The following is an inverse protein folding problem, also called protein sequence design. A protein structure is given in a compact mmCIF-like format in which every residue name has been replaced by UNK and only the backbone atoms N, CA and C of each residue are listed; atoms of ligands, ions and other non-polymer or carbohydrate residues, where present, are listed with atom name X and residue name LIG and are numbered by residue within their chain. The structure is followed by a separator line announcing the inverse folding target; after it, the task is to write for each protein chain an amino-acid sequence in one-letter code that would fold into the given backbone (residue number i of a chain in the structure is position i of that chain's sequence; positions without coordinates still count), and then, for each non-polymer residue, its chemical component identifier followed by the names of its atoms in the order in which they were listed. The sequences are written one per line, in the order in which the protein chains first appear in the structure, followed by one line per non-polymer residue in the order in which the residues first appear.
data_IF_430479672055
#
_entry.id   IF_430479672055
#
_cell.length_a   1.000
_cell.length_b   1.000
_cell.length_c   1.000
_cell.angle_alpha   90.00
_cell.angle_beta   90.00
_cell.angle_gamma   90.00
#
_symmetry.space_group_name_H-M   'P 1'
#
loop_
_entity.id
_entity.type
_entity.pdbx_description
1 polymer ?
#
# COMPACT_ATOMS: atom_id res chain seq x y z
N UNK A 1 22.10 -8.91 11.82
CA UNK A 1 21.71 -8.08 13.09
C UNK A 1 22.77 -6.93 12.67
N UNK A 2 21.48 -5.80 13.13
CA UNK A 2 22.20 -4.01 12.66
C UNK A 2 23.35 -3.69 14.04
N UNK A 3 23.96 -2.61 13.52
CA UNK A 3 25.16 -2.14 14.42
C UNK A 3 24.56 -1.31 15.04
N UNK A 4 25.00 -1.00 16.36
CA UNK A 4 24.26 -0.33 17.75
C UNK A 4 24.78 1.45 16.68
N UNK A 5 26.02 1.41 15.65
CA UNK A 5 25.78 2.67 14.92
C UNK A 5 24.85 2.94 14.15
N UNK A 6 24.35 2.04 13.42
CA UNK A 6 23.37 2.33 12.56
C UNK A 6 21.66 2.30 12.89
N UNK A 7 21.49 1.62 14.68
CA UNK A 7 20.46 2.07 15.15
C UNK A 7 20.37 3.28 15.87
N UNK A 8 22.04 4.09 16.11
CA UNK A 8 22.10 5.62 16.65
C UNK A 8 21.72 6.61 15.04
N UNK A 9 22.40 5.89 14.34
CA UNK A 9 22.18 7.03 12.88
C UNK A 9 20.52 7.00 12.22
N UNK A 10 19.63 6.10 12.44
CA UNK A 10 18.42 5.62 11.54
C UNK A 10 17.08 6.40 12.80
N UNK A 11 17.40 6.25 14.20
CA UNK A 11 16.48 6.47 15.07
C UNK A 11 16.83 7.91 16.08
N UNK A 12 15.70 8.07 16.67
CA UNK A 12 15.73 9.41 17.83
C UNK A 12 15.93 8.63 19.10
N UNK A 13 16.71 9.22 20.16
CA UNK A 13 16.42 8.74 21.35
C UNK A 13 15.30 8.28 21.62
N UNK A 14 14.48 8.70 21.51
CA UNK A 14 12.66 8.29 21.76
C UNK A 14 12.47 6.82 20.97
N UNK A 15 13.20 6.14 20.19
CA UNK A 15 13.10 4.96 19.43
C UNK A 15 12.11 4.96 18.10
N UNK A 16 11.77 6.71 17.42
CA UNK A 16 11.18 7.08 16.56
C UNK A 16 12.46 6.83 15.23
N UNK A 17 12.17 6.52 14.25
CA UNK A 17 12.70 6.89 13.09
C UNK A 17 12.64 8.34 12.72
N UNK A 18 14.10 8.69 12.33
CA UNK A 18 14.47 9.84 12.07
C UNK A 18 13.93 10.55 10.67
N UNK A 19 13.10 11.17 10.18
CA UNK A 19 12.58 11.77 9.31
C UNK A 19 13.38 11.88 8.16
N UNK A 20 14.79 12.50 8.03
CA UNK A 20 15.72 12.23 7.06
C UNK A 20 16.11 10.84 6.47
N UNK A 21 16.41 9.72 7.03
CA UNK A 21 16.39 8.55 7.24
C UNK A 21 15.47 8.25 6.20
N UNK A 22 13.66 8.07 7.37
CA UNK A 22 12.45 7.90 6.25
C UNK A 22 12.39 8.20 5.31
N UNK A 23 12.78 9.67 4.90
CA UNK A 23 12.07 10.15 3.59
C UNK A 23 12.82 9.11 2.51
N UNK A 24 14.75 9.28 2.82
CA UNK A 24 15.39 8.90 2.20
C UNK A 24 15.18 7.46 1.69
N UNK A 25 14.61 6.66 2.32
CA UNK A 25 14.46 5.22 2.07
C UNK A 25 12.78 5.20 1.23
N UNK A 26 11.77 5.82 1.88
CA UNK A 26 10.60 5.80 1.23
C UNK A 26 10.90 6.28 -0.53
N UNK A 27 12.04 7.51 -0.44
CA UNK A 27 12.32 7.25 -1.95
C UNK A 27 12.70 6.53 -2.38
N UNK A 28 13.55 5.91 -2.13
CA UNK A 28 14.00 4.61 -3.01
C UNK A 28 13.17 3.44 -3.03
N UNK A 29 12.36 2.88 -1.84
CA UNK A 29 11.35 1.87 -2.23
C UNK A 29 10.28 2.36 -3.03
N UNK A 30 9.99 3.37 -3.24
CA UNK A 30 9.46 3.60 -4.15
C UNK A 30 9.37 3.97 -5.44
N UNK A 31 10.72 4.24 -5.71
CA UNK A 31 11.46 3.89 -7.15
C UNK A 31 11.73 2.18 -7.58
N UNK A 32 11.55 1.28 -6.24
CA UNK A 32 11.73 -0.01 -6.46
C UNK A 32 10.00 -0.33 -6.54
N UNK A 33 8.77 0.20 -5.95
CA UNK A 33 7.72 -0.34 -6.57
C UNK A 33 7.51 0.02 -7.81
N UNK A 34 7.50 1.51 -8.57
CA UNK A 34 7.34 1.69 -9.85
C UNK A 34 8.33 0.50 -10.75
N UNK A 35 9.25 -0.04 -10.40
CA UNK A 35 9.93 -1.17 -11.36
C UNK A 35 9.26 -2.00 -11.43
N UNK A 36 8.57 -2.66 -10.27
CA UNK A 36 7.84 -3.78 -9.69
C UNK A 36 6.38 -3.70 -10.75
N UNK A 37 6.24 -2.22 -10.92
CA UNK A 37 4.58 -2.04 -11.05
C UNK A 37 4.74 -2.46 -12.75
N UNK A 38 5.74 -2.11 -13.34
CA UNK A 38 6.06 -2.03 -15.07
C UNK A 38 5.95 -3.71 -15.12
N UNK A 39 7.00 -4.10 -14.20
CA UNK A 39 7.38 -5.44 -14.40
C UNK A 39 5.51 -6.56 -14.33
N UNK A 40 5.00 -6.25 -13.08
CA UNK A 40 3.58 -6.48 -13.45
C UNK A 40 2.74 -6.53 -14.91
N UNK A 41 2.54 -5.39 -15.43
CA UNK A 41 2.08 -5.03 -16.43
C UNK A 41 2.99 -6.12 -17.62
N UNK A 42 4.15 -5.68 -17.98
CA UNK A 42 4.64 -6.58 -18.73
C UNK A 42 4.32 -8.01 -19.01
N UNK A 43 4.55 -8.91 -17.70
CA UNK A 43 4.21 -9.85 -17.27
C UNK A 43 2.48 -10.26 -17.26
N UNK A 44 1.79 -9.51 -17.17
CA UNK A 44 0.25 -9.30 -17.02
C UNK A 44 -0.54 -9.83 -16.10
N UNK A 45 0.28 -10.01 -14.98
CA UNK A 45 -0.09 -10.19 -13.56
C UNK A 45 -0.85 -9.57 -12.96
N UNK A 46 -1.53 -10.14 -11.88
CA UNK A 46 -2.92 -9.94 -11.03
C UNK A 46 -2.43 -9.91 -9.76
N UNK A 47 -2.25 -8.19 -9.46
CA UNK A 47 -1.84 -8.35 -7.51
C UNK A 47 -3.10 -8.23 -7.00
N UNK A 48 -3.40 -7.96 -6.14
CA UNK A 48 -4.39 -7.48 -5.01
C UNK A 48 -3.66 -7.09 -3.67
N UNK A 49 -3.66 -6.35 -2.90
CA UNK A 49 -3.12 -5.37 -1.22
C UNK A 49 -4.28 -5.22 -0.90
N UNK A 50 -4.44 -6.04 -0.26
CA UNK A 50 -5.65 -5.76 1.32
C UNK A 50 -5.15 -5.21 2.39
N UNK A 51 -5.84 -3.98 3.20
CA UNK A 51 -5.32 -3.23 3.82
C UNK A 51 -6.14 -3.79 5.40
N UNK A 52 -6.07 -3.93 5.86
CA UNK A 52 -7.06 -4.64 7.36
C UNK A 52 -6.73 -3.92 8.72
N UNK A 53 -7.04 -3.49 9.37
CA UNK A 53 -6.35 -3.08 11.15
C UNK A 53 -8.19 -2.02 11.73
N UNK A 54 -7.73 -1.87 12.61
CA UNK A 54 -8.14 -0.63 13.52
C UNK A 54 -8.39 0.35 12.88
N UNK A 55 -9.46 1.30 13.36
CA UNK A 55 -9.56 2.88 12.92
C UNK A 55 -8.44 3.96 13.51
N UNK A 56 -8.06 4.34 13.18
CA UNK A 56 -6.53 5.34 13.52
C UNK A 56 -5.08 4.28 13.40
N UNK A 57 -4.99 3.22 12.88
CA UNK A 57 -3.75 2.66 11.91
C UNK A 57 -3.19 2.72 11.84
N UNK A 58 -3.36 3.86 10.73
CA UNK A 58 -1.94 4.65 9.83
C UNK A 58 -2.59 3.92 8.20
N UNK A 59 -3.75 3.03 8.00
CA UNK A 59 -3.80 2.33 6.27
C UNK A 59 -4.03 3.82 5.55
N UNK A 60 -4.33 4.41 5.75
CA UNK A 60 -4.73 5.56 4.55
C UNK A 60 -3.35 6.00 4.30
N UNK A 61 -2.72 6.20 5.55
CA UNK A 61 -1.09 6.96 5.28
C UNK A 61 -0.17 5.71 4.63
N UNK A 62 -0.45 4.07 4.69
CA UNK A 62 0.27 3.68 3.84
C UNK A 62 0.43 3.15 2.35
N UNK A 63 -1.38 3.37 2.31
CA UNK A 63 -1.88 3.48 0.97
C UNK A 63 -1.37 4.63 -0.35
N UNK A 64 -1.48 5.97 0.71
CA UNK A 64 -1.09 7.08 -0.05
C UNK A 64 0.59 7.02 -0.17
N UNK A 65 1.59 6.11 0.94
CA UNK A 65 3.27 6.00 0.36
C UNK A 65 3.22 5.27 -0.66
N UNK A 66 2.57 3.83 -0.80
CA UNK A 66 2.38 3.20 -1.72
C UNK A 66 2.33 3.69 -3.50
N UNK A 67 1.43 4.65 -3.34
CA UNK A 67 0.28 4.64 -4.55
C UNK A 67 0.74 6.21 -5.07
N UNK A 68 1.31 6.88 -4.47
CA UNK A 68 1.72 9.01 -4.75
C UNK A 68 2.70 8.72 -5.57
N UNK A 69 3.58 7.24 -6.17
CA UNK A 69 4.06 7.63 -6.97
C UNK A 69 4.08 6.93 -8.27
N UNK A 70 2.90 6.07 -8.23
CA UNK A 70 2.15 5.41 -9.16
C UNK A 70 1.68 5.44 -10.07
N UNK A 71 1.24 5.23 -11.16
CA UNK A 71 0.21 5.54 -12.42
C UNK A 71 -1.37 5.39 -12.01
N UNK A 72 -2.14 6.83 -11.78
CA UNK A 72 -3.36 5.93 -11.21
C UNK A 72 -4.51 5.20 -12.02
N UNK A 73 -4.10 5.56 -13.50
CA UNK A 73 -4.94 4.59 -14.58
C UNK A 73 -4.84 3.46 -14.84
N UNK A 74 -3.16 2.98 -13.74
CA UNK A 74 -3.94 1.38 -14.02
C UNK A 74 -3.75 1.04 -11.68
N UNK A 75 -3.27 1.39 -11.38
CA UNK A 75 -3.29 1.34 -9.62
C UNK A 75 -4.68 2.13 -9.46
N UNK A 76 -5.70 0.80 -9.11
CA UNK A 76 -7.12 1.74 -8.27
C UNK A 76 -6.84 1.17 -6.92
N UNK A 77 -7.50 2.12 -6.07
CA UNK A 77 -7.88 2.23 -4.73
C UNK A 77 -9.27 2.42 -4.19
N UNK A 78 -9.82 1.36 -4.00
CA UNK A 78 -11.27 0.90 -4.06
C UNK A 78 -11.27 0.58 -1.91
N UNK A 79 -11.83 1.87 -1.97
CA UNK A 79 -12.40 1.72 -0.51
C UNK A 79 -13.81 1.95 -0.14
N UNK A 80 -14.66 0.60 -0.05
CA UNK A 80 -16.25 0.21 0.25
C UNK A 80 -16.58 0.72 1.37
N UNK A 81 -17.99 1.78 1.35
CA UNK A 81 -18.27 1.74 2.51
C UNK A 81 -19.56 0.67 2.78
N UNK A 82 -20.07 1.39 3.93
CA UNK A 82 -21.44 0.56 4.65
C UNK A 82 -22.36 -0.34 3.20
N UNK A 83 -21.93 -1.57 3.57
CA UNK A 83 -23.09 -1.94 2.06
C UNK A 83 -24.48 -1.66 2.49
N UNK A 84 -25.28 -1.36 0.90
CA UNK A 84 -26.39 -0.90 1.20
C UNK A 84 -27.46 -2.14 1.53
N UNK A 85 -28.63 -1.83 1.47
CA UNK A 85 -29.89 -2.73 1.36
C UNK A 85 -29.81 -4.30 0.70
N UNK A 86 -29.43 -3.81 -0.53
CA UNK A 86 -29.47 -5.00 -1.90
C UNK A 86 -28.18 -5.90 -1.42
N UNK A 87 -27.05 -4.77 -1.16
CA UNK A 87 -25.17 -5.91 -0.98
C UNK A 87 -25.74 -6.63 -0.18
N UNK A 88 -26.24 -6.23 1.29
CA UNK A 88 -26.49 -7.25 2.63
C UNK A 88 -27.35 -8.29 2.16
N UNK A 89 -28.33 -8.18 1.36
CA UNK A 89 -29.33 -9.52 0.78
C UNK A 89 -28.40 -10.29 -0.39
N UNK A 90 -27.50 -9.52 -1.10
CA UNK A 90 -26.42 -10.27 -2.11
C UNK A 90 -25.36 -11.45 -0.87
N UNK A 91 -24.62 -12.28 -1.95
CA UNK A 91 -23.65 -12.86 -1.47
C UNK A 91 -22.32 -11.88 -1.16
N UNK A 92 -21.73 -12.18 0.05
CA UNK A 92 -21.12 -11.07 1.00
C UNK A 92 -19.82 -11.02 -0.47
N UNK A 93 -19.35 -11.79 -0.87
CA UNK A 93 -18.03 -11.92 -1.82
C UNK A 93 -18.76 -10.60 -3.42
N UNK A 94 -19.75 -10.65 -3.38
CA UNK A 94 -20.30 -10.37 -4.67
C UNK A 94 -20.12 -8.65 -5.04
N UNK A 95 -19.98 -8.34 -3.82
CA UNK A 95 -19.54 -6.61 -3.73
C UNK A 95 -18.17 -6.70 -4.15
N UNK A 96 -17.29 -7.09 -4.07
CA UNK A 96 -16.04 -7.39 -3.90
C UNK A 96 -15.10 -8.04 -5.26
N UNK A 97 -15.30 -9.03 -5.91
CA UNK A 97 -15.13 -9.49 -6.90
C UNK A 97 -15.18 -8.83 -8.22
N UNK A 98 -16.07 -7.91 -8.21
CA UNK A 98 -15.96 -6.49 -9.19
C UNK A 98 -14.33 -5.71 -9.31
N UNK A 99 -14.32 -5.69 -7.92
CA UNK A 99 -12.87 -4.78 -7.71
C UNK A 99 -11.40 -5.31 -7.95
N UNK A 100 -11.65 -6.40 -8.30
CA UNK A 100 -10.47 -7.60 -8.34
C UNK A 100 -9.63 -7.20 -9.86
N UNK A 101 -8.37 -7.54 -9.79
CA UNK A 101 -7.51 -6.61 -10.73
C UNK A 101 -7.54 -7.60 -12.04
N UNK A 102 -7.89 -7.08 -13.45
CA UNK A 102 -7.96 -7.91 -14.37
C UNK A 102 -6.09 -7.90 -14.74
N UNK A 103 -5.48 -8.41 -15.89
CA UNK A 103 -4.33 -8.03 -16.39
C UNK A 103 -3.36 -7.31 -16.31
N UNK A 104 -2.08 -6.76 -15.49
CA UNK A 104 -1.63 -5.74 -15.98
C UNK A 104 -1.89 -4.82 -14.86
#
# INVERSE_FOLDING_TARGET
MMTEEQVQLEYTSSGKLKAAHYNRELARLQQEVVKLHYWIKEKGLKVVIIFEGRDAAGKGGVIKRITQRLNPRIVRVVALGTPSDKEKEQWYFQRYVPHLPSAG
#
